data_IF_679364875350
#
_entry.id   IF_679364875350
#
_cell.length_a   1.000
_cell.length_b   1.000
_cell.length_c   1.000
_cell.angle_alpha   90.00
_cell.angle_beta   90.00
_cell.angle_gamma   90.00
#
_symmetry.space_group_name_H-M   'P 1'
#
loop_
_entity.id
_entity.type
_entity.pdbx_description
1 polymer ?
#
# COMPACT_ATOMS: atom_id res chain seq x y z
N UNK A 1 -0.51 -10.50 -1.87
CA UNK A 1 -1.04 -9.29 -2.48
C UNK A 1 -2.00 -8.51 -1.99
N UNK A 2 -1.42 -7.93 -1.06
CA UNK A 2 -2.09 -6.29 -0.50
C UNK A 2 -2.13 -5.35 -1.48
N UNK A 3 -3.28 -4.55 -0.38
CA UNK A 3 -3.86 -3.37 -1.29
C UNK A 3 -2.89 -2.24 -1.92
N UNK A 4 -1.54 -2.45 -0.95
CA UNK A 4 -0.49 -1.75 -1.47
C UNK A 4 0.27 -2.08 -2.79
N UNK A 5 -0.03 -3.46 -2.81
CA UNK A 5 0.56 -4.23 -4.63
C UNK A 5 -0.25 -3.73 -5.40
N UNK A 6 -1.34 -3.64 -5.20
CA UNK A 6 -2.88 -3.36 -6.00
C UNK A 6 -2.39 -1.50 -6.71
N UNK A 7 -2.64 -0.90 -5.93
CA UNK A 7 -1.71 0.73 -6.14
C UNK A 7 -0.54 0.61 -7.12
N UNK A 8 0.42 -0.22 -6.53
CA UNK A 8 1.88 0.21 -7.53
C UNK A 8 1.29 -1.01 -8.78
N UNK A 9 0.22 -1.70 -8.76
CA UNK A 9 0.26 -2.17 -9.95
C UNK A 9 -0.74 -0.91 -11.35
N UNK A 10 -1.93 -0.34 -10.95
CA UNK A 10 -2.66 0.58 -11.02
C UNK A 10 -1.64 1.74 -11.67
N UNK A 11 -0.92 2.70 -10.60
CA UNK A 11 0.04 3.53 -10.89
C UNK A 11 0.97 3.15 -11.99
N UNK A 12 1.45 2.01 -12.23
CA UNK A 12 2.36 1.23 -13.16
C UNK A 12 2.08 1.11 -14.69
N UNK A 13 0.66 1.49 -14.27
CA UNK A 13 -0.40 0.83 -15.79
C UNK A 13 -0.63 2.67 -16.33
N UNK A 14 -0.34 3.56 -15.63
CA UNK A 14 -0.96 5.01 -15.86
C UNK A 14 0.16 4.96 -17.26
N UNK A 15 -0.67 6.31 -18.24
CA UNK A 15 0.35 6.80 -18.94
C UNK A 15 1.73 7.94 -18.33
N UNK A 16 2.70 7.83 -18.03
CA UNK A 16 3.25 9.16 -17.30
C UNK A 16 3.71 8.27 -15.87
N UNK A 17 3.72 7.01 -15.51
CA UNK A 17 3.75 6.30 -14.20
C UNK A 17 5.10 7.10 -13.71
N UNK A 18 5.56 7.26 -14.52
CA UNK A 18 7.18 8.14 -13.81
C UNK A 18 7.10 9.13 -12.55
N UNK A 19 6.26 10.00 -13.40
CA UNK A 19 5.67 11.15 -11.95
C UNK A 19 4.97 10.65 -11.26
N UNK A 20 4.72 9.64 -10.29
CA UNK A 20 4.21 8.47 -9.16
C UNK A 20 5.25 8.06 -8.63
N UNK A 21 6.34 7.93 -8.93
CA UNK A 21 7.60 7.55 -8.37
C UNK A 21 7.50 7.73 -6.45
N UNK A 22 7.08 8.68 -6.02
CA UNK A 22 7.07 8.27 -5.00
C UNK A 22 6.15 8.17 -4.08
N UNK A 23 4.83 8.11 -4.84
CA UNK A 23 3.60 6.92 -4.33
C UNK A 23 4.09 5.74 -4.20
N UNK A 24 4.89 5.11 -5.52
CA UNK A 24 5.18 3.99 -5.65
C UNK A 24 6.21 3.42 -4.42
N UNK A 25 7.20 4.23 -3.86
CA UNK A 25 8.37 3.90 -2.86
C UNK A 25 7.37 4.02 -1.50
N UNK A 26 6.52 4.69 -1.45
CA UNK A 26 5.42 5.00 -0.48
C UNK A 26 4.77 3.68 0.00
N UNK A 27 4.56 3.42 -1.40
CA UNK A 27 3.44 1.86 -1.05
C UNK A 27 4.93 0.33 -0.61
N UNK A 28 6.10 0.79 -1.38
CA UNK A 28 6.90 -0.22 -1.12
C UNK A 28 7.22 -0.53 0.63
N UNK A 29 7.34 0.91 0.98
CA UNK A 29 7.74 1.15 2.62
C UNK A 29 6.42 0.54 3.50
N UNK A 30 5.15 1.00 3.44
CA UNK A 30 3.55 0.20 3.75
C UNK A 30 4.26 -1.41 3.85
N UNK A 31 4.84 -2.14 2.83
CA UNK A 31 4.89 -3.49 2.24
C UNK A 31 5.50 -3.95 2.93
N UNK A 32 6.95 -3.41 3.64
CA UNK A 32 7.99 -3.84 4.12
C UNK A 32 7.08 -3.84 5.99
N UNK A 33 6.54 -2.09 6.36
CA UNK A 33 6.24 -2.28 7.49
C UNK A 33 4.82 -3.30 8.20
N UNK A 34 4.34 -3.96 6.56
CA UNK A 34 3.19 -4.77 6.76
C UNK A 34 3.76 -6.39 7.39
N UNK A 35 5.02 -6.87 6.54
CA UNK A 35 5.77 -7.82 6.73
C UNK A 35 6.50 -7.86 7.81
N UNK A 36 6.90 -6.70 8.45
CA UNK A 36 7.44 -6.59 9.50
C UNK A 36 7.17 -6.92 10.82
N UNK A 37 6.05 -5.89 10.51
CA UNK A 37 4.70 -5.97 12.11
C UNK A 37 4.10 -7.17 12.33
N UNK A 38 3.43 -7.86 10.58
CA UNK A 38 3.02 -10.09 11.29
C UNK A 38 3.84 -10.53 11.64
N UNK A 39 5.56 -10.46 11.42
CA UNK A 39 6.56 -11.01 12.18
C UNK A 39 6.82 -10.69 13.82
N UNK A 40 6.82 -9.47 14.09
CA UNK A 40 6.79 -8.89 14.80
C UNK A 40 5.51 -9.31 16.18
N UNK A 41 4.28 -9.10 15.59
CA UNK A 41 2.91 -8.75 16.22
C UNK A 41 2.02 -10.43 16.27
N UNK A 42 2.37 -10.76 14.80
CA UNK A 42 1.44 -11.84 14.50
C UNK A 42 -0.08 -11.60 14.70
N UNK A 43 -0.09 -10.56 14.01
CA UNK A 43 -1.57 -9.52 13.22
C UNK A 43 -0.97 -8.53 12.04
N UNK A 44 -2.37 -8.18 11.57
CA UNK A 44 -1.85 -7.54 10.60
C UNK A 44 -1.88 -6.13 11.16
N UNK A 45 -1.55 -5.27 9.65
CA UNK A 45 -1.28 -3.83 10.78
C UNK A 45 -2.65 -2.87 10.93
N UNK A 46 -2.45 -2.17 12.01
CA UNK A 46 -3.91 -1.53 12.16
C UNK A 46 -4.95 -0.75 11.40
N UNK A 47 -3.65 -0.16 10.54
CA UNK A 47 -3.66 0.36 8.94
C UNK A 47 -5.05 -0.15 7.99
N UNK A 48 -4.76 -1.29 8.17
CA UNK A 48 -5.26 -2.29 7.70
C UNK A 48 -6.71 -2.98 8.08
N UNK A 49 -6.49 -3.59 9.08
CA UNK A 49 -7.57 -4.36 10.02
C UNK A 49 -8.92 -2.86 10.65
N UNK A 50 -8.39 -1.65 10.83
CA UNK A 50 -9.29 -0.83 10.95
C UNK A 50 -10.00 0.12 9.54
N UNK A 51 -9.26 0.01 8.61
CA UNK A 51 -9.40 0.70 7.26
C UNK A 51 -11.11 0.64 6.92
N UNK A 52 -11.96 1.23 6.24
CA UNK A 52 -13.19 1.73 6.37
C UNK A 52 -13.41 2.77 4.98
N UNK A 53 -14.01 1.96 4.36
CA UNK A 53 -13.92 3.22 2.55
C UNK A 53 -14.81 4.41 3.29
N UNK A 54 -14.47 5.24 2.42
CA UNK A 54 -14.13 6.33 3.15
C UNK A 54 -14.88 6.97 1.29
N UNK A 55 -16.14 7.83 1.44
CA UNK A 55 -16.43 9.03 0.07
C UNK A 55 -15.51 9.08 -1.02
N UNK A 56 -15.28 9.20 -2.26
CA UNK A 56 -14.16 9.62 -3.09
C UNK A 56 -14.72 11.39 -3.02
N UNK A 57 -13.48 11.76 -3.13
CA UNK A 57 -13.56 13.42 -3.31
C UNK A 57 -13.22 13.67 -4.55
#
# INVERSE_FOLDING_TARGET
MDRFDLVKEVVSSLPDASRHAALISEMDGMLQKHHAYIREEGTDLPEIENWQWQALK
#
